data_IF_270499828344
#
_entry.id   IF_270499828344
#
_cell.length_a   1.000
_cell.length_b   1.000
_cell.length_c   1.000
_cell.angle_alpha   90.00
_cell.angle_beta   90.00
_cell.angle_gamma   90.00
#
_symmetry.space_group_name_H-M   'P 1'
#
loop_
_entity.id
_entity.type
_entity.pdbx_description
1 polymer ?
#
# COMPACT_ATOMS: atom_id res chain seq x y z
N UNK A 1 -28.17 3.34 -0.85
CA UNK A 1 -29.15 2.13 -0.47
C UNK A 1 -28.31 0.54 -1.12
N UNK A 2 -27.18 0.36 -0.48
CA UNK A 2 -26.45 -0.87 -1.30
C UNK A 2 -26.70 -2.25 -0.47
N UNK A 3 -27.37 -3.09 -1.35
CA UNK A 3 -27.60 -3.94 -1.58
C UNK A 3 -26.69 -5.30 -0.98
N UNK A 4 -26.44 -5.50 0.34
CA UNK A 4 -25.89 -6.59 0.16
C UNK A 4 -25.95 -8.36 -0.34
N UNK A 5 -24.82 -8.77 -1.11
CA UNK A 5 -25.01 -10.35 -1.32
C UNK A 5 -24.61 -11.29 -0.47
N UNK A 6 -25.39 -12.29 -0.03
CA UNK A 6 -25.71 -13.45 0.29
C UNK A 6 -24.73 -14.30 -0.08
N UNK A 7 -23.47 -14.58 0.83
CA UNK A 7 -22.69 -15.76 0.29
C UNK A 7 -21.78 -16.90 1.22
N UNK A 8 -22.68 -17.58 1.43
CA UNK A 8 -22.25 -19.31 2.58
C UNK A 8 -20.94 -19.72 2.06
N UNK A 9 -20.38 -19.98 3.38
CA UNK A 9 -18.69 -20.56 3.80
C UNK A 9 -17.83 -20.62 2.91
N UNK A 10 -16.63 -20.25 3.62
CA UNK A 10 -15.05 -20.45 3.75
C UNK A 10 -14.45 -19.44 3.36
N UNK A 11 -13.80 -18.76 4.95
CA UNK A 11 -12.78 -17.66 4.89
C UNK A 11 -12.68 -16.28 4.40
N UNK A 12 -12.93 -15.43 5.06
CA UNK A 12 -13.49 -13.88 4.45
C UNK A 12 -12.04 -13.07 5.22
N UNK A 13 -10.75 -14.22 4.15
CA UNK A 13 -9.89 -12.72 4.33
C UNK A 13 -10.25 -11.52 3.00
N UNK A 14 -11.04 -11.56 2.69
CA UNK A 14 -11.68 -9.96 2.01
C UNK A 14 -11.97 -9.05 2.33
N UNK A 15 -12.40 -9.10 3.94
CA UNK A 15 -12.68 -8.02 4.74
C UNK A 15 -11.77 -7.82 5.63
N UNK A 16 -10.80 -8.23 5.73
CA UNK A 16 -9.03 -7.67 6.28
C UNK A 16 -8.52 -7.19 5.65
N UNK A 17 -8.61 -7.46 4.38
CA UNK A 17 -7.78 -5.80 3.18
C UNK A 17 -8.90 -5.20 3.31
N UNK A 18 -10.30 -4.98 3.12
CA UNK A 18 -11.02 -3.21 3.18
C UNK A 18 -10.49 -2.47 4.22
N UNK A 19 -10.28 -2.76 5.18
CA UNK A 19 -10.24 -1.77 6.53
C UNK A 19 -9.01 -1.38 6.29
N UNK A 20 -7.79 -2.18 5.70
CA UNK A 20 -6.24 -2.15 6.33
C UNK A 20 -6.06 -0.66 5.19
N UNK A 21 -6.74 -1.43 3.45
CA UNK A 21 -5.73 -0.64 2.32
C UNK A 21 -6.76 -0.10 1.80
N UNK A 22 -8.04 0.56 2.03
CA UNK A 22 -8.90 1.96 1.43
C UNK A 22 -8.61 3.13 2.36
N UNK A 23 -8.32 3.06 3.65
CA UNK A 23 -7.49 4.02 4.74
C UNK A 23 -6.44 4.61 4.11
N UNK A 24 -6.78 5.79 4.05
CA UNK A 24 -5.43 6.43 3.80
C UNK A 24 -4.86 6.31 5.18
N UNK A 25 -3.53 5.66 5.45
CA UNK A 25 -3.05 5.96 7.03
C UNK A 25 -2.20 7.81 7.32
N UNK A 26 -2.78 8.29 6.79
CA UNK A 26 -3.19 9.72 7.42
C UNK A 26 -4.47 9.88 8.11
N UNK A 27 -5.63 8.96 8.23
CA UNK A 27 -6.43 9.08 8.61
C UNK A 27 -6.37 7.92 10.10
N UNK A 28 -5.29 7.62 10.97
CA UNK A 28 -4.86 7.46 11.89
C UNK A 28 -5.81 7.82 13.03
N UNK A 29 -7.25 8.50 12.82
CA UNK A 29 -7.94 9.04 13.49
C UNK A 29 -9.23 9.35 13.76
N UNK A 30 -10.01 7.58 13.48
CA UNK A 30 -11.35 7.48 13.59
C UNK A 30 -11.36 5.63 13.68
N UNK A 31 -11.41 5.59 14.76
CA UNK A 31 -12.24 4.21 15.54
C UNK A 31 -13.30 3.16 14.68
N UNK A 32 -12.88 2.09 14.60
CA UNK A 32 -13.30 1.12 15.38
C UNK A 32 -13.15 0.11 14.53
N UNK A 33 -12.10 -0.53 15.44
CA UNK A 33 -11.73 -2.13 14.81
C UNK A 33 -12.63 -2.94 14.99
N UNK A 34 -13.39 -3.66 13.66
CA UNK A 34 -14.55 -4.88 14.42
C UNK A 34 -14.46 -5.65 15.35
N UNK A 35 -15.15 -5.21 16.69
CA UNK A 35 -14.97 -6.39 18.14
C UNK A 35 -15.29 -7.62 17.74
N UNK A 36 -14.90 -8.41 16.47
CA UNK A 36 -14.60 -9.49 15.81
C UNK A 36 -13.03 -10.00 16.33
N UNK A 37 -12.30 -11.10 17.40
CA UNK A 37 -11.50 -11.64 17.74
C UNK A 37 -11.18 -12.59 16.42
N UNK A 38 -10.37 -11.73 15.59
CA UNK A 38 -9.89 -12.76 14.25
C UNK A 38 -8.27 -13.38 14.50
N UNK A 39 -8.57 -14.62 15.11
CA UNK A 39 -7.59 -15.27 15.62
C UNK A 39 -7.18 -16.28 14.28
N UNK A 40 -6.25 -16.93 13.66
CA UNK A 40 -5.61 -17.46 12.92
C UNK A 40 -4.04 -18.04 13.14
N UNK A 41 -3.90 -19.38 12.30
CA UNK A 41 -2.52 -20.27 12.59
C UNK A 41 -1.52 -19.29 11.98
N UNK A 42 -0.36 -19.87 12.49
CA UNK A 42 0.56 -18.89 11.93
C UNK A 42 0.62 -19.28 10.47
N UNK A 43 0.42 -20.54 10.15
CA UNK A 43 0.30 -20.82 8.69
C UNK A 43 -0.85 -20.22 7.84
N UNK A 44 -2.03 -19.89 8.39
CA UNK A 44 -3.12 -19.17 7.72
C UNK A 44 -2.64 -17.57 7.53
N UNK A 45 -1.62 -16.99 8.53
CA UNK A 45 -1.29 -15.53 8.79
C UNK A 45 -0.06 -15.84 7.69
N UNK A 46 0.54 -16.82 7.44
CA UNK A 46 1.61 -16.55 6.65
C UNK A 46 1.49 -16.69 5.43
N UNK A 47 0.35 -16.85 4.54
CA UNK A 47 -0.35 -17.54 3.85
C UNK A 47 -1.30 -16.00 3.30
N UNK A 48 -1.79 -15.81 4.71
CA UNK A 48 -2.63 -14.17 3.67
C UNK A 48 -1.79 -12.90 3.74
N UNK A 49 -0.69 -13.06 4.10
CA UNK A 49 0.70 -12.14 3.93
C UNK A 49 1.31 -12.23 2.28
N UNK A 50 1.14 -13.78 2.19
CA UNK A 50 1.83 -14.10 0.71
C UNK A 50 0.47 -13.22 -0.15
N UNK A 51 -0.94 -13.34 0.06
CA UNK A 51 -1.77 -13.19 -0.88
C UNK A 51 -2.02 -11.61 -0.84
N UNK A 52 -1.71 -10.72 0.37
CA UNK A 52 -1.83 -9.61 0.11
C UNK A 52 -0.36 -9.23 -0.02
N UNK A 53 0.21 -9.41 -0.13
CA UNK A 53 1.85 -8.71 -1.00
C UNK A 53 2.73 -9.69 -1.47
N UNK A 54 2.07 -9.67 -3.01
CA UNK A 54 2.58 -10.96 -3.78
C UNK A 54 3.86 -10.45 -4.27
N UNK A 55 3.93 -9.09 -4.19
CA UNK A 55 5.46 -8.63 -4.54
C UNK A 55 6.41 -8.54 -3.24
N UNK A 56 6.25 -9.03 -2.20
CA UNK A 56 7.52 -8.91 -1.35
C UNK A 56 7.95 -10.45 -1.87
N UNK A 57 9.08 -10.10 -1.16
CA UNK A 57 10.48 -11.61 -1.38
C UNK A 57 9.87 -12.33 0.07
N UNK A 58 10.30 -13.34 0.25
CA UNK A 58 10.28 -13.97 1.39
C UNK A 58 10.56 -13.70 2.28
N UNK A 59 12.15 -13.14 2.59
CA UNK A 59 12.72 -12.27 3.61
C UNK A 59 12.04 -11.12 4.00
N UNK A 60 11.06 -10.16 3.27
CA UNK A 60 10.07 -9.66 4.03
C UNK A 60 9.14 -10.16 4.41
N UNK A 61 8.37 -11.22 4.08
CA UNK A 61 7.43 -11.94 4.44
C UNK A 61 7.87 -12.94 5.50
N UNK A 62 8.78 -12.98 6.05
CA UNK A 62 9.27 -13.62 7.51
C UNK A 62 9.29 -12.28 8.31
N UNK A 63 10.21 -10.63 7.76
CA UNK A 63 10.13 -10.18 9.04
C UNK A 63 9.17 -9.74 9.02
N UNK A 64 7.48 -9.22 8.45
CA UNK A 64 6.40 -8.88 8.91
C UNK A 64 6.06 -10.35 9.72
N UNK A 65 6.64 -11.72 9.73
CA UNK A 65 5.49 -12.56 10.42
C UNK A 65 6.11 -12.59 12.37
N UNK A 66 7.71 -12.49 11.83
CA UNK A 66 8.23 -12.56 12.82
C UNK A 66 8.22 -11.09 14.20
N UNK A 67 7.84 -10.31 13.48
CA UNK A 67 7.40 -8.60 14.09
C UNK A 67 5.93 -8.85 14.25
N UNK A 68 5.13 -10.19 13.61
CA UNK A 68 3.71 -9.74 14.31
C UNK A 68 3.95 -10.75 15.81
N UNK A 69 4.75 -11.96 15.89
CA UNK A 69 4.70 -12.55 16.68
C UNK A 69 5.57 -12.38 17.92
N UNK A 70 6.35 -11.30 17.96
CA UNK A 70 7.12 -10.44 19.07
C UNK A 70 5.80 -9.45 19.47
N UNK A 71 5.03 -8.77 19.01
CA UNK A 71 4.15 -8.19 19.41
C UNK A 71 3.21 -8.95 20.37
N UNK A 72 2.82 -10.00 19.96
CA UNK A 72 1.97 -10.34 20.48
C UNK A 72 2.15 -11.14 21.85
N UNK A 73 3.59 -11.54 22.07
CA UNK A 73 4.57 -12.29 23.08
C UNK A 73 3.57 -13.26 23.38
N UNK A 74 3.00 -13.81 22.21
CA UNK A 74 1.76 -15.10 23.24
C UNK A 74 2.41 -16.54 22.73
N UNK A 75 1.90 -17.58 23.26
CA UNK A 75 1.66 -19.09 22.97
C UNK A 75 2.20 -19.37 21.69
N UNK A 76 2.87 -20.00 20.94
CA UNK A 76 3.75 -20.43 19.34
C UNK A 76 2.33 -20.57 18.54
N UNK A 77 1.78 -20.65 18.37
CA UNK A 77 0.30 -21.47 17.52
C UNK A 77 -0.81 -20.81 16.88
N UNK A 78 -0.88 -19.20 17.38
CA UNK A 78 -2.18 -17.87 16.85
C UNK A 78 -1.79 -17.26 16.64
N UNK A 79 -2.16 -16.20 15.80
CA UNK A 79 -1.78 -14.70 15.76
C UNK A 79 -3.72 -14.34 16.28
N UNK A 80 -3.66 -13.59 16.68
CA UNK A 80 -4.77 -12.32 17.02
C UNK A 80 -4.72 -11.06 16.03
N UNK A 81 -4.92 -10.70 14.80
CA UNK A 81 -4.78 -10.23 14.05
C UNK A 81 -5.21 -8.62 14.54
N UNK A 82 -6.55 -8.56 15.16
CA UNK A 82 -6.74 -7.07 15.82
C UNK A 82 -5.69 -6.49 16.74
N UNK A 83 -5.03 -7.24 17.64
CA UNK A 83 -4.58 -6.67 18.27
C UNK A 83 -2.45 -6.47 17.68
N UNK A 84 -2.79 -6.55 16.26
CA UNK A 84 -1.26 -6.26 15.80
C UNK A 84 -1.54 -4.78 15.21
N UNK A 85 -3.09 -3.99 15.19
CA UNK A 85 -3.06 -2.48 15.16
C UNK A 85 -3.67 -1.61 16.28
N UNK A 86 -3.20 -2.34 17.76
CA UNK A 86 -3.70 -1.28 18.84
C UNK A 86 -2.05 -0.89 18.78
N UNK A 87 -2.24 0.68 19.30
CA UNK A 87 -0.93 1.25 19.86
C UNK A 87 -0.85 0.91 21.22
N UNK A 88 0.44 0.77 21.44
CA UNK A 88 0.89 0.84 22.94
C UNK A 88 0.37 2.16 23.57
N UNK A 89 0.61 1.65 25.23
CA UNK A 89 0.01 3.02 25.75
C UNK A 89 1.06 3.93 26.04
N UNK A 90 2.30 4.33 25.08
CA UNK A 90 3.02 5.39 24.61
C UNK A 90 3.13 5.64 23.71
N UNK A 91 1.89 5.15 22.93
CA UNK A 91 1.71 5.77 21.61
C UNK A 91 2.42 5.85 20.32
N UNK A 92 3.29 4.57 20.50
CA UNK A 92 4.33 3.89 19.41
C UNK A 92 3.30 2.63 19.15
N UNK A 93 3.99 2.77 17.39
CA UNK A 93 3.41 1.89 16.53
C UNK A 93 4.12 0.62 16.68
N UNK A 94 2.93 -0.36 17.18
CA UNK A 94 3.73 -2.28 17.23
C UNK A 94 4.69 -1.99 16.41
N UNK A 95 5.64 -3.49 16.65
CA UNK A 95 6.58 -3.58 15.40
C UNK A 95 6.47 -4.32 14.40
N UNK A 96 5.20 -5.28 14.24
CA UNK A 96 4.60 -4.99 12.94
C UNK A 96 4.42 -4.05 11.81
N UNK A 97 3.42 -2.98 12.83
CA UNK A 97 3.16 -2.01 12.40
C UNK A 97 4.38 -1.19 11.47
N UNK A 98 5.35 -0.49 12.71
CA UNK A 98 6.52 -0.29 12.62
C UNK A 98 7.42 -1.16 10.66
N UNK A 99 7.07 -2.08 11.01
CA UNK A 99 7.84 -3.54 9.93
C UNK A 99 7.20 -2.83 8.63
N UNK A 100 5.92 -2.99 8.55
CA UNK A 100 5.43 -2.58 7.68
C UNK A 100 5.30 -1.59 6.67
N UNK A 101 5.28 -0.24 8.08
CA UNK A 101 5.81 1.07 7.35
C UNK A 101 6.81 1.20 6.46
N UNK A 102 7.99 0.66 6.95
CA UNK A 102 9.02 0.32 6.54
C UNK A 102 9.51 0.02 5.61
N UNK A 103 8.95 -1.61 4.94
CA UNK A 103 9.14 -1.77 4.13
C UNK A 103 8.10 -1.26 2.92
N UNK A 104 6.80 -0.58 3.13
CA UNK A 104 6.10 0.31 2.12
C UNK A 104 7.21 1.84 1.77
N UNK A 105 7.36 2.45 2.57
CA UNK A 105 8.18 3.02 2.03
C UNK A 105 9.64 2.52 1.81
N UNK A 106 10.14 1.69 1.65
CA UNK A 106 11.39 1.47 1.01
C UNK A 106 10.88 0.83 -0.55
N UNK A 107 10.05 0.34 -0.96
CA UNK A 107 9.00 -0.29 -1.84
C UNK A 107 9.04 1.02 -2.71
N UNK A 108 8.57 1.87 -2.24
CA UNK A 108 7.85 3.36 -3.05
C UNK A 108 9.24 3.92 -2.85
N UNK A 109 10.08 4.26 -2.34
CA UNK A 109 11.23 4.96 -2.65
C UNK A 109 11.85 4.49 -3.87
N UNK A 110 12.15 2.92 -3.60
CA UNK A 110 12.75 2.39 -4.86
C UNK A 110 12.09 2.40 -6.10
N UNK A 111 10.34 2.20 -5.96
CA UNK A 111 9.56 2.85 -7.80
C UNK A 111 10.06 4.11 -7.70
N UNK A 112 9.96 5.12 -6.89
CA UNK A 112 10.21 6.66 -7.52
C UNK A 112 12.04 6.48 -8.24
N UNK A 113 13.18 6.28 -7.21
CA UNK A 113 14.47 5.92 -8.27
C UNK A 113 14.62 5.27 -9.87
N UNK A 114 13.13 4.43 -9.86
CA UNK A 114 13.71 3.74 -10.76
C UNK A 114 13.06 4.79 -11.99
N UNK A 115 11.92 5.40 -11.73
CA UNK A 115 11.14 6.56 -12.40
C UNK A 115 12.23 7.47 -12.55
N UNK A 116 13.00 7.80 -11.68
CA UNK A 116 13.70 8.87 -11.75
C UNK A 116 14.93 9.13 -13.17
N UNK A 117 15.91 7.24 -12.84
CA UNK A 117 16.67 7.27 -13.85
C UNK A 117 16.38 6.89 -15.06
N UNK A 118 14.83 6.47 -15.44
CA UNK A 118 14.15 6.46 -16.61
C UNK A 118 13.77 7.48 -17.30
N UNK A 119 13.28 8.72 -16.59
CA UNK A 119 12.98 10.22 -16.86
C UNK A 119 14.09 10.83 -16.54
N UNK A 120 15.33 10.33 -16.29
CA UNK A 120 16.41 11.16 -16.75
C UNK A 120 17.44 11.72 -17.96
N UNK A 121 17.11 13.30 -17.86
CA UNK A 121 17.31 14.03 -19.16
C UNK A 121 16.51 14.02 -19.87
N UNK A 122 14.97 14.18 -19.71
CA UNK A 122 13.87 15.20 -19.53
C UNK A 122 13.73 16.31 -19.04
N UNK A 123 13.98 17.32 -19.95
CA UNK A 123 14.24 18.65 -18.94
C UNK A 123 12.59 19.36 -18.57
N UNK A 124 11.88 18.67 -19.11
CA UNK A 124 10.40 19.13 -19.13
C UNK A 124 9.54 17.18 -19.84
N UNK A 125 8.50 17.23 -18.55
CA UNK A 125 7.90 15.70 -18.40
C UNK A 125 6.56 15.99 -18.75
N UNK A 126 5.79 15.01 -20.03
CA UNK A 126 5.16 15.21 -20.47
C UNK A 126 3.99 14.07 -19.60
N UNK A 127 3.01 13.93 -20.14
CA UNK A 127 1.70 12.18 -19.13
C UNK A 127 2.29 11.61 -20.05
N UNK A 128 2.54 11.33 -21.20
CA UNK A 128 3.08 10.36 -22.23
C UNK A 128 4.07 9.48 -21.95
N UNK A 129 5.15 10.32 -21.65
CA UNK A 129 6.40 10.28 -20.84
C UNK A 129 6.66 9.19 -19.85
N UNK A 130 5.40 10.12 -19.01
CA UNK A 130 5.34 9.65 -17.62
C UNK A 130 5.23 8.13 -17.43
N UNK A 131 3.84 8.00 -18.27
CA UNK A 131 2.85 6.96 -18.24
C UNK A 131 4.00 6.00 -18.92
N UNK A 132 4.93 6.00 -19.96
CA UNK A 132 5.74 5.44 -20.44
C UNK A 132 7.23 4.72 -19.07
N UNK A 133 7.45 5.87 -18.27
CA UNK A 133 7.82 5.40 -17.43
C UNK A 133 7.60 4.48 -16.59
N UNK A 134 6.60 4.52 -16.30
CA UNK A 134 5.65 3.61 -15.12
C UNK A 134 5.57 2.06 -16.48
N UNK A 135 4.84 2.06 -17.38
CA UNK A 135 4.71 0.78 -17.87
C UNK A 135 6.26 0.28 -18.16
N UNK A 136 7.26 0.99 -18.30
CA UNK A 136 8.66 -0.01 -18.46
C UNK A 136 8.77 -0.32 -16.86
N UNK A 137 8.58 -0.16 -15.61
CA UNK A 137 8.97 -0.42 -14.80
C UNK A 137 7.68 -1.42 -13.72
N UNK A 138 6.40 -1.42 -14.49
CA UNK A 138 4.95 -1.81 -13.86
C UNK A 138 4.29 -2.01 -15.35
N UNK A 139 4.89 -3.32 -16.26
CA UNK A 139 4.18 -3.41 -17.33
C UNK A 139 2.43 -3.54 -16.89
N UNK A 140 1.93 -4.53 -15.80
CA UNK A 140 1.25 -4.95 -15.59
C UNK A 140 0.14 -3.95 -14.92
N UNK A 141 0.76 -2.41 -14.61
CA UNK A 141 -0.60 -1.61 -13.61
C UNK A 141 -1.67 -1.22 -13.80
N UNK A 142 -2.69 -1.61 -13.09
CA UNK A 142 -4.31 -1.59 -13.59
C UNK A 142 -4.19 0.02 -13.93
N UNK A 143 -5.27 0.23 -15.15
CA UNK A 143 -5.67 1.54 -15.93
C UNK A 143 -5.88 2.37 -14.89
N UNK A 144 -6.76 2.18 -13.43
CA UNK A 144 -7.52 3.26 -12.44
C UNK A 144 -6.04 3.58 -11.59
N UNK A 145 -5.03 2.74 -11.31
CA UNK A 145 -4.45 2.78 -10.21
C UNK A 145 -3.13 3.70 -11.46
N UNK A 146 -3.34 3.48 -12.59
CA UNK A 146 -2.43 4.66 -13.57
C UNK A 146 -2.81 5.71 -13.75
N UNK A 147 -4.48 5.69 -13.62
CA UNK A 147 -4.93 7.31 -13.89
C UNK A 147 -4.59 8.07 -12.40
N UNK A 148 -5.02 7.17 -11.23
CA UNK A 148 -4.53 8.11 -9.84
C UNK A 148 -3.32 8.58 -9.94
N UNK A 149 -2.24 8.03 -10.47
CA UNK A 149 -0.78 8.54 -10.22
C UNK A 149 -0.58 9.76 -11.21
N UNK A 150 -1.46 9.72 -12.56
CA UNK A 150 -1.36 11.03 -13.39
C UNK A 150 -2.05 11.85 -12.62
N UNK A 151 -3.06 12.26 -12.08
CA UNK A 151 -4.02 13.31 -11.55
C UNK A 151 -3.69 13.50 -10.34
N UNK A 152 -2.76 12.85 -9.74
CA UNK A 152 -1.86 13.30 -8.34
C UNK A 152 -0.45 13.82 -8.60
N UNK A 153 0.10 13.20 -9.74
CA UNK A 153 1.39 14.07 -9.97
C UNK A 153 1.25 14.89 -11.27
N UNK A 154 0.32 15.09 -11.91
CA UNK A 154 -0.27 16.41 -13.03
C UNK A 154 -1.20 17.55 -12.18
N UNK A 155 -1.33 17.01 -11.05
CA UNK A 155 -2.75 17.58 -10.25
C UNK A 155 -3.86 18.02 -11.51
N UNK A 156 -4.60 16.92 -11.69
CA UNK A 156 -5.52 17.22 -12.67
C UNK A 156 -6.88 16.77 -11.88
N UNK A 157 -8.06 17.61 -11.97
CA UNK A 157 -8.85 17.42 -11.71
C UNK A 157 -9.51 15.66 -12.21
N UNK A 158 -9.90 15.95 -13.68
CA UNK A 158 -10.54 15.47 -14.60
C UNK A 158 -9.59 14.60 -15.81
N UNK A 159 -9.66 13.13 -16.06
CA UNK A 159 -8.54 13.07 -16.65
C UNK A 159 -8.94 13.20 -18.69
N UNK A 160 -10.22 13.72 -18.70
CA UNK A 160 -10.63 13.90 -20.16
C UNK A 160 -9.94 14.88 -20.64
N UNK A 161 -9.17 15.63 -20.01
CA UNK A 161 -7.90 17.17 -20.34
C UNK A 161 -7.31 17.13 -20.53
N UNK A 162 -6.32 15.12 -21.44
CA UNK A 162 -5.12 15.69 -21.02
C UNK A 162 -3.96 16.22 -21.94
N UNK A 163 -4.84 16.74 -23.14
CA UNK A 163 -4.62 17.45 -24.42
C UNK A 163 -3.98 18.62 -23.36
N UNK A 164 -4.39 19.43 -22.40
CA UNK A 164 -4.54 20.98 -22.00
C UNK A 164 -3.06 20.45 -20.31
N UNK A 165 -2.37 19.06 -20.22
CA UNK A 165 -1.53 18.96 -19.24
C UNK A 165 -0.11 19.93 -19.66
N UNK A 166 -0.09 20.88 -18.67
CA UNK A 166 1.37 21.70 -18.75
C UNK A 166 2.73 20.72 -18.49
N UNK A 167 3.79 20.41 -19.34
CA UNK A 167 4.73 19.83 -18.40
C UNK A 167 5.29 20.24 -17.49
N UNK A 168 5.82 19.02 -16.34
CA UNK A 168 6.36 19.09 -15.79
C UNK A 168 7.72 19.05 -15.21
N UNK A 169 8.56 19.94 -14.31
CA UNK A 169 9.83 19.52 -14.52
C UNK A 169 10.05 18.12 -13.06
N UNK A 170 11.38 17.78 -13.91
CA UNK A 170 11.54 16.17 -12.89
C UNK A 170 11.56 16.48 -11.39
N UNK A 171 12.31 17.64 -10.78
CA UNK A 171 12.44 17.57 -9.92
C UNK A 171 11.09 18.22 -9.09
N UNK A 172 9.75 18.62 -9.40
CA UNK A 172 8.50 18.73 -9.21
C UNK A 172 7.90 17.72 -9.37
N UNK A 173 7.63 16.60 -10.23
CA UNK A 173 7.14 15.23 -10.39
C UNK A 173 7.71 14.26 -9.37
N UNK A 174 9.06 14.21 -9.11
CA UNK A 174 9.76 13.58 -7.98
C UNK A 174 8.93 13.73 -6.85
N UNK A 175 9.48 15.48 -6.46
CA UNK A 175 8.57 15.60 -5.42
C UNK A 175 7.07 15.81 -4.72
N UNK A 176 6.31 15.61 -6.11
CA UNK A 176 4.58 15.03 -5.82
C UNK A 176 4.79 13.77 -5.74
N UNK A 177 5.42 12.93 -6.37
CA UNK A 177 5.35 11.13 -6.05
C UNK A 177 6.06 10.97 -4.73
N UNK A 178 7.23 11.19 -4.32
CA UNK A 178 7.48 11.09 -2.73
C UNK A 178 6.63 11.37 -1.39
N UNK A 179 5.51 12.56 -2.08
CA UNK A 179 4.48 12.84 -1.19
C UNK A 179 3.18 12.12 -1.44
N UNK A 180 2.77 11.62 -2.35
CA UNK A 180 2.09 10.64 -2.36
C UNK A 180 1.82 9.57 -1.71
N UNK A 181 0.71 10.02 -0.60
CA UNK A 181 0.34 8.82 0.03
C UNK A 181 -0.66 7.45 -0.28
N UNK A 182 -0.86 7.69 -2.01
CA UNK A 182 -1.66 6.73 -2.61
C UNK A 182 -0.67 6.40 -3.52
N UNK A 183 0.76 6.12 -3.47
CA UNK A 183 1.53 5.91 -4.19
C UNK A 183 1.76 4.32 -3.45
N UNK A 184 1.12 3.04 -4.49
CA UNK A 184 0.99 1.74 -3.65
C UNK A 184 2.13 1.04 -4.76
N UNK A 185 3.19 0.49 -3.90
CA UNK A 185 4.08 -0.49 -4.73
C UNK A 185 4.44 -1.80 -3.55
#
# INVERSE_FOLDING_TARGET
>A
MYRFLPFKDEVNITLLGILVLECDFRCVGTRQILHHQFVMTNEQFLEALKIFYPNKTSSQIDELFQSAKHDLQYSNESIEFSLLFMEDDETRFSEFLSTLIKQINQEKNFYVEQIKQILLGYPLITVSQFCRAIYMIDPNIDQNELHRYIQWVFSIKNFHSLQQIKPLDLEDLLRRLENCACFKH
#
